data_IF_452038446565
#
_entry.id   IF_452038446565
#
_cell.length_a   1.000
_cell.length_b   1.000
_cell.length_c   1.000
_cell.angle_alpha   90.00
_cell.angle_beta   90.00
_cell.angle_gamma   90.00
#
_symmetry.space_group_name_H-M   'P 1'
#
loop_
_entity.id
_entity.type
_entity.pdbx_description
1 polymer ?
#
# COMPACT_ATOMS: atom_id res chain seq x y z
N UNK A 1 4.69 -23.91 -20.55
CA UNK A 1 4.99 -22.66 -20.97
C UNK A 1 4.30 -21.76 -19.78
N UNK A 2 5.03 -20.38 -19.25
CA UNK A 2 4.33 -19.68 -18.52
C UNK A 2 3.97 -18.46 -19.63
N UNK A 3 2.55 -18.14 -19.05
CA UNK A 3 1.91 -16.91 -19.86
C UNK A 3 3.13 -15.94 -20.43
N UNK A 4 2.63 -15.37 -21.35
CA UNK A 4 3.11 -14.22 -22.01
C UNK A 4 2.64 -12.75 -21.72
N UNK A 5 3.32 -11.95 -21.06
CA UNK A 5 3.39 -10.75 -20.86
C UNK A 5 2.48 -10.04 -22.06
N UNK A 6 2.43 -10.25 -23.35
CA UNK A 6 1.83 -9.83 -23.97
C UNK A 6 0.09 -10.31 -24.03
N UNK A 7 -0.14 -11.60 -23.25
CA UNK A 7 -1.65 -12.12 -22.69
C UNK A 7 -2.26 -11.33 -21.60
N UNK A 8 -0.73 -11.10 -20.25
CA UNK A 8 -1.48 -10.27 -19.24
C UNK A 8 -1.60 -8.94 -19.68
N UNK A 9 -0.95 -8.69 -20.25
CA UNK A 9 -1.59 -6.75 -21.32
C UNK A 9 -2.78 -6.95 -21.87
N UNK A 10 -3.10 -8.25 -22.31
CA UNK A 10 -4.40 -8.10 -23.23
C UNK A 10 -5.15 -7.96 -22.24
N UNK A 11 -4.95 -8.86 -20.61
CA UNK A 11 -5.96 -9.13 -20.09
C UNK A 11 -6.37 -7.61 -19.18
N UNK A 12 -5.53 -6.49 -19.14
CA UNK A 12 -6.20 -5.50 -18.72
C UNK A 12 -7.18 -4.34 -19.17
N UNK A 13 -7.58 -5.41 -20.31
CA UNK A 13 -9.20 -4.85 -21.61
C UNK A 13 -9.85 -5.69 -21.07
N UNK A 14 -9.80 -6.92 -19.95
CA UNK A 14 -10.98 -7.77 -19.89
C UNK A 14 -12.06 -7.27 -19.60
N UNK A 15 -13.57 -7.52 -19.89
CA UNK A 15 -14.92 -7.27 -19.65
C UNK A 15 -14.89 -7.33 -18.27
N UNK A 16 -14.40 -8.26 -17.46
CA UNK A 16 -14.22 -8.51 -15.97
C UNK A 16 -13.45 -7.76 -14.94
N UNK A 17 -13.97 -6.61 -14.36
CA UNK A 17 -12.80 -5.84 -13.59
C UNK A 17 -12.02 -6.65 -12.72
N UNK A 18 -12.19 -7.82 -12.07
CA UNK A 18 -11.07 -8.42 -11.14
C UNK A 18 -10.11 -8.94 -11.91
N UNK A 19 -10.25 -9.33 -13.44
CA UNK A 19 -9.30 -9.95 -14.33
C UNK A 19 -8.48 -9.21 -14.54
N UNK A 20 -8.86 -7.58 -14.73
CA UNK A 20 -8.71 -6.10 -15.19
C UNK A 20 -7.40 -6.16 -14.42
N UNK A 21 -7.79 -5.79 -12.82
CA UNK A 21 -7.20 -5.49 -11.79
C UNK A 21 -6.23 -6.38 -11.38
N UNK A 22 -6.24 -7.56 -11.79
CA UNK A 22 -5.27 -9.04 -11.58
C UNK A 22 -4.21 -8.78 -12.56
N UNK A 23 -4.24 -7.91 -13.76
CA UNK A 23 -3.57 -8.13 -14.52
C UNK A 23 -2.58 -6.88 -14.53
N UNK A 24 -3.14 -5.89 -14.37
CA UNK A 24 -2.57 -4.08 -13.95
C UNK A 24 -1.16 -4.83 -12.38
N UNK A 25 -2.38 -5.78 -11.59
CA UNK A 25 -1.18 -5.58 -10.20
C UNK A 25 0.22 -6.87 -10.43
N UNK A 26 -0.33 -7.52 -11.51
CA UNK A 26 0.83 -8.42 -12.09
C UNK A 26 2.31 -7.22 -12.08
N UNK A 27 2.10 -6.04 -13.29
CA UNK A 27 2.86 -4.94 -13.29
C UNK A 27 2.95 -4.06 -12.19
N UNK A 28 2.41 -3.36 -11.42
CA UNK A 28 2.37 -2.80 -10.71
C UNK A 28 3.03 -3.17 -9.18
N UNK A 29 2.98 -4.55 -8.69
CA UNK A 29 3.54 -5.09 -7.84
C UNK A 29 5.19 -5.51 -7.76
N UNK A 30 5.47 -5.38 -9.18
CA UNK A 30 6.74 -5.62 -9.77
C UNK A 30 7.87 -4.73 -10.02
N UNK A 31 7.36 -3.83 -9.89
CA UNK A 31 7.81 -2.49 -10.16
C UNK A 31 8.21 -2.04 -11.26
N UNK A 32 7.39 -2.66 -12.39
CA UNK A 32 7.83 -2.97 -14.37
C UNK A 32 7.69 -1.23 -14.23
N UNK A 33 9.14 -0.94 -15.35
CA UNK A 33 9.30 -0.16 -15.79
C UNK A 33 8.87 0.24 -17.17
N UNK A 34 7.95 -0.78 -17.98
CA UNK A 34 7.38 -0.86 -18.92
C UNK A 34 6.25 0.08 -19.16
N UNK A 35 6.56 1.42 -19.88
CA UNK A 35 5.81 2.77 -20.25
C UNK A 35 4.33 2.20 -20.94
N UNK A 36 4.34 1.33 -21.86
CA UNK A 36 3.25 0.60 -22.26
C UNK A 36 1.98 0.20 -21.41
N UNK A 37 1.83 0.59 -19.98
CA UNK A 37 1.08 -0.30 -19.07
C UNK A 37 0.16 1.02 -18.74
N UNK A 38 0.48 2.31 -18.72
CA UNK A 38 -0.51 3.57 -18.60
C UNK A 38 -1.56 3.82 -19.54
N UNK A 39 -0.96 3.74 -20.99
CA UNK A 39 -1.48 3.91 -22.38
C UNK A 39 -2.72 2.52 -22.35
N UNK A 40 -2.69 1.54 -21.68
CA UNK A 40 -3.68 0.17 -21.46
C UNK A 40 -4.56 0.56 -20.54
N UNK A 41 -4.34 1.43 -19.05
CA UNK A 41 -4.92 1.83 -18.09
C UNK A 41 -5.95 2.48 -18.54
N UNK A 42 -5.30 3.75 -19.09
CA UNK A 42 -6.03 4.51 -20.33
C UNK A 42 -7.27 4.68 -21.20
N UNK A 43 -6.91 3.57 -21.60
CA UNK A 43 -8.00 2.65 -22.80
C UNK A 43 -8.93 2.12 -21.97
N UNK A 44 -8.25 1.46 -20.90
CA UNK A 44 -9.85 0.55 -20.11
C UNK A 44 -10.51 1.81 -19.48
N UNK A 45 -10.13 3.27 -19.30
CA UNK A 45 -11.06 3.81 -18.37
C UNK A 45 -11.99 4.58 -19.85
N UNK A 46 -11.29 4.68 -20.54
CA UNK A 46 -12.30 5.37 -22.13
C UNK A 46 -13.23 4.25 -22.19
N UNK A 47 -12.72 2.98 -22.16
CA UNK A 47 -13.54 1.60 -22.77
C UNK A 47 -14.96 1.40 -21.68
N UNK A 48 -14.54 1.66 -20.46
CA UNK A 48 -15.45 0.57 -19.07
C UNK A 48 -16.25 2.18 -18.38
N UNK A 49 -15.44 3.20 -18.87
CA UNK A 49 -15.86 3.90 -17.78
C UNK A 49 -15.44 4.42 -16.44
N UNK A 50 -15.00 5.22 -15.80
CA UNK A 50 -14.48 5.94 -14.84
C UNK A 50 -14.84 5.18 -13.46
N UNK A 51 -16.46 5.33 -13.56
CA UNK A 51 -16.64 3.92 -12.09
C UNK A 51 -16.42 2.01 -12.41
N UNK A 52 -15.95 1.92 -13.23
CA UNK A 52 -15.41 0.56 -13.39
C UNK A 52 -13.94 0.80 -13.66
N UNK A 53 -13.24 1.67 -13.55
CA UNK A 53 -11.89 1.69 -14.03
C UNK A 53 -11.15 2.47 -12.64
N UNK A 54 -11.47 2.98 -11.72
CA UNK A 54 -10.54 3.92 -10.78
C UNK A 54 -9.82 2.79 -10.25
N UNK A 55 -10.10 1.65 -9.75
CA UNK A 55 -9.23 0.78 -9.16
C UNK A 55 -7.90 0.68 -10.05
N UNK A 56 -8.09 0.38 -11.15
CA UNK A 56 -7.11 0.75 -12.47
C UNK A 56 -6.23 1.70 -12.47
N UNK A 57 -6.77 3.21 -12.17
CA UNK A 57 -6.08 4.13 -11.42
C UNK A 57 -5.46 4.34 -10.01
N UNK A 58 -5.78 3.91 -9.42
CA UNK A 58 -5.53 3.38 -7.87
C UNK A 58 -3.80 2.38 -8.16
N UNK A 59 -4.08 1.44 -9.00
CA UNK A 59 -3.56 0.26 -8.94
C UNK A 59 -2.46 0.58 -9.72
N UNK A 60 -2.11 1.94 -10.41
CA UNK A 60 -1.08 2.17 -11.41
C UNK A 60 -0.24 3.45 -11.01
N UNK A 61 -0.45 3.82 -9.69
CA UNK A 61 0.76 4.64 -8.93
C UNK A 61 1.81 4.54 -9.44
N UNK A 62 2.30 3.06 -8.99
CA UNK A 62 3.79 3.15 -8.92
C UNK A 62 4.48 2.96 -10.30
N UNK A 63 3.39 3.01 -11.68
CA UNK A 63 3.84 2.58 -13.25
C UNK A 63 4.42 4.03 -13.69
N UNK A 64 5.42 3.43 -14.30
CA UNK A 64 6.17 4.91 -14.80
C UNK A 64 5.16 5.44 -16.08
N UNK A 65 4.97 7.03 -15.58
CA UNK A 65 4.37 7.80 -16.65
C UNK A 65 5.06 7.96 -17.56
N UNK A 66 4.69 8.69 -18.66
CA UNK A 66 5.02 9.61 -19.80
C UNK A 66 4.51 10.96 -19.91
N UNK A 67 5.13 12.30 -20.33
CA UNK A 67 4.35 13.35 -21.24
C UNK A 67 3.22 13.15 -21.36
N UNK A 68 2.79 12.43 -22.27
CA UNK A 68 1.41 11.76 -22.70
C UNK A 68 0.70 11.59 -21.62
N UNK A 69 0.74 10.39 -21.22
CA UNK A 69 -0.14 9.91 -19.49
C UNK A 69 -0.09 11.17 -18.62
N UNK A 70 0.42 11.77 -18.10
CA UNK A 70 0.68 12.92 -17.29
C UNK A 70 -0.57 14.18 -18.11
N UNK A 71 -0.26 14.69 -19.56
CA UNK A 71 -1.26 15.22 -19.86
C UNK A 71 -2.55 14.95 -19.76
N UNK A 72 -2.87 13.70 -20.15
CA UNK A 72 -4.36 12.99 -20.13
C UNK A 72 -5.24 13.17 -18.29
N UNK A 73 -3.77 12.89 -17.72
CA UNK A 73 -4.57 12.37 -16.32
C UNK A 73 -4.20 13.91 -15.60
N UNK A 74 -4.23 15.24 -15.97
CA UNK A 74 -4.33 16.64 -15.85
C UNK A 74 -5.41 16.90 -16.13
N UNK A 75 -5.56 16.49 -17.70
CA UNK A 75 -7.20 16.81 -18.32
C UNK A 75 -8.06 16.55 -17.75
N UNK A 76 -7.83 15.07 -17.55
CA UNK A 76 -9.04 14.39 -16.57
C UNK A 76 -9.61 14.48 -15.62
N UNK A 77 -8.65 15.15 -14.70
CA UNK A 77 -8.46 15.76 -13.17
C UNK A 77 -9.56 16.89 -13.29
N UNK A 78 -9.26 18.18 -14.60
CA UNK A 78 -9.73 18.93 -14.86
C UNK A 78 -11.34 18.75 -15.65
N UNK A 79 -11.83 17.82 -16.16
CA UNK A 79 -13.31 17.47 -16.31
C UNK A 79 -14.37 17.67 -15.57
N UNK A 80 -15.27 18.11 -15.82
CA UNK A 80 -15.91 18.13 -14.57
C UNK A 80 -16.72 16.99 -14.32
N UNK A 81 -16.34 16.82 -12.52
CA UNK A 81 -16.41 15.29 -11.90
C UNK A 81 -18.01 15.66 -11.06
N UNK A 82 -18.28 14.31 -11.51
CA UNK A 82 -19.83 13.89 -10.57
C UNK A 82 -19.19 13.69 -9.00
N UNK A 83 -20.41 13.72 -7.95
CA UNK A 83 -19.77 13.88 -6.43
C UNK A 83 -19.46 12.22 -5.95
N UNK A 84 -20.01 11.57 -7.61
CA UNK A 84 -20.03 10.17 -6.67
C UNK A 84 -18.27 9.44 -7.77
N UNK A 85 -17.73 10.60 -7.68
CA UNK A 85 -16.18 10.04 -8.44
C UNK A 85 -15.33 10.21 -7.40
N UNK A 86 -15.33 10.77 -6.30
CA UNK A 86 -14.38 11.23 -5.30
C UNK A 86 -13.67 10.50 -5.06
N UNK A 87 -13.23 8.99 -5.54
CA UNK A 87 -12.19 8.04 -5.51
C UNK A 87 -11.66 7.82 -7.03
N UNK A 88 -11.96 8.68 -7.97
CA UNK A 88 -11.41 8.65 -9.26
C UNK A 88 -10.40 10.07 -9.16
N UNK A 89 -11.45 10.51 -8.29
CA UNK A 89 -10.50 11.78 -8.57
C UNK A 89 -9.39 11.84 -7.81
N UNK A 90 -9.46 11.08 -6.50
CA UNK A 90 -8.32 11.13 -5.49
C UNK A 90 -7.32 10.16 -6.14
N UNK A 91 -7.51 8.93 -6.53
CA UNK A 91 -6.35 8.00 -7.47
C UNK A 91 -5.57 8.85 -8.67
N UNK A 92 -6.46 9.87 -9.42
CA UNK A 92 -5.79 10.43 -10.33
C UNK A 92 -4.95 11.52 -10.18
N UNK A 93 -5.10 12.29 -8.33
CA UNK A 93 -4.11 13.13 -7.96
C UNK A 93 -3.19 12.12 -7.22
N UNK A 94 -3.16 11.02 -6.74
CA UNK A 94 -2.66 10.09 -5.98
C UNK A 94 -1.54 9.70 -7.27
N UNK A 95 -1.84 9.74 -8.32
CA UNK A 95 -0.53 9.39 -9.64
C UNK A 95 0.22 10.28 -9.79
N UNK A 96 -0.25 11.75 -9.73
CA UNK A 96 0.44 13.09 -9.97
C UNK A 96 1.45 13.08 -8.98
N UNK A 97 0.87 12.84 -7.58
CA UNK A 97 1.79 12.74 -6.36
C UNK A 97 3.37 12.06 -6.36
N UNK A 98 2.40 10.28 -7.20
CA UNK A 98 3.62 9.28 -6.98
C UNK A 98 4.76 9.64 -8.75
N UNK A 99 4.07 10.29 -9.71
CA UNK A 99 4.60 10.10 -10.59
C UNK A 99 6.25 11.20 -11.10
N UNK A 100 7.29 10.55 -11.45
CA UNK A 100 8.31 10.74 -11.78
C UNK A 100 8.50 12.95 -11.23
N UNK A 101 9.08 12.96 -10.50
CA UNK A 101 8.62 14.48 -10.58
C UNK A 101 9.69 15.92 -11.40
N UNK A 102 10.50 15.22 -12.24
CA UNK A 102 10.93 15.73 -13.50
C UNK A 102 10.39 15.94 -14.37
N UNK A 103 9.29 14.90 -14.47
CA UNK A 103 7.63 15.04 -15.62
C UNK A 103 7.29 16.24 -15.23
N UNK A 104 6.42 16.73 -13.94
CA UNK A 104 5.95 17.13 -13.00
C UNK A 104 6.20 18.97 -12.96
N UNK A 105 7.42 18.97 -12.65
CA UNK A 105 8.01 20.52 -12.77
C UNK A 105 7.42 21.49 -13.52
N UNK A 106 7.65 21.07 -14.90
CA UNK A 106 6.96 22.13 -15.82
C UNK A 106 5.78 22.45 -16.29
N UNK A 107 4.77 21.53 -15.41
CA UNK A 107 3.41 21.64 -15.07
C UNK A 107 2.94 21.86 -13.54
N UNK A 108 3.52 22.78 -13.00
CA UNK A 108 3.66 22.91 -11.30
C UNK A 108 2.16 23.38 -11.04
N UNK A 109 2.50 24.91 -12.01
CA UNK A 109 1.24 25.86 -12.25
C UNK A 109 0.26 25.12 -12.42
N UNK A 110 -0.25 24.74 -13.30
CA UNK A 110 -1.34 23.29 -13.90
C UNK A 110 -1.89 22.60 -13.02
N UNK A 111 -1.26 22.35 -12.49
CA UNK A 111 -1.36 20.79 -11.40
C UNK A 111 -2.11 21.51 -10.21
N UNK A 112 -1.81 22.78 -9.83
CA UNK A 112 -1.98 22.87 -8.05
C UNK A 112 -2.96 24.11 -8.36
N UNK A 113 -3.49 24.69 -9.79
CA UNK A 113 -4.44 25.80 -9.79
C UNK A 113 -5.61 24.88 -9.93
N UNK A 114 -5.37 23.35 -10.13
CA UNK A 114 -6.54 22.85 -10.54
C UNK A 114 -7.36 22.63 -9.08
N UNK A 115 -9.22 22.28 -9.21
CA UNK A 115 -9.19 22.47 -8.06
C UNK A 115 -9.75 21.38 -7.93
N UNK A 116 -9.74 20.75 -8.87
CA UNK A 116 -10.28 18.90 -8.54
C UNK A 116 -8.54 18.52 -7.91
N UNK A 117 -7.66 18.92 -7.84
CA UNK A 117 -6.26 18.48 -7.18
C UNK A 117 -5.98 18.95 -5.59
N UNK A 118 -6.28 17.64 -5.08
CA UNK A 118 -6.66 17.48 -3.29
C UNK A 118 -6.03 18.56 -2.82
N UNK A 119 -6.14 19.56 -1.70
CA UNK A 119 -6.04 19.96 -1.33
C UNK A 119 -4.79 19.62 -0.06
N UNK A 120 -4.67 18.69 0.46
CA UNK A 120 -4.25 17.29 1.48
C UNK A 120 -2.66 17.16 0.56
N UNK A 121 -2.75 17.23 -0.87
CA UNK A 121 -1.96 17.09 -1.59
C UNK A 121 -0.89 17.62 -2.35
N UNK A 122 -1.07 18.70 -2.19
CA UNK A 122 -0.56 20.10 -2.63
C UNK A 122 0.83 20.25 -1.73
N UNK A 123 0.99 20.48 -0.85
CA UNK A 123 2.27 20.30 0.13
C UNK A 123 3.18 19.26 0.00
N UNK A 124 2.90 17.57 0.24
CA UNK A 124 3.26 16.54 -0.56
C UNK A 124 3.76 16.48 -2.06
N UNK A 125 3.55 16.87 -2.65
CA UNK A 125 3.21 17.52 -4.63
C UNK A 125 4.54 18.72 -4.37
N UNK A 126 4.61 20.04 -3.82
CA UNK A 126 5.25 21.21 -3.68
C UNK A 126 7.00 20.53 -3.17
N UNK A 127 6.79 20.10 -2.18
CA UNK A 127 7.77 19.18 -1.76
C UNK A 127 8.70 18.35 -2.34
N UNK A 128 8.32 17.69 -3.06
CA UNK A 128 8.71 16.51 -4.36
C UNK A 128 9.52 17.38 -5.14
N UNK A 129 8.82 18.23 -5.72
CA UNK A 129 9.18 19.48 -6.90
C UNK A 129 10.12 20.19 -6.56
N UNK A 130 10.71 20.93 -5.11
CA UNK A 130 11.76 21.52 -4.37
C UNK A 130 12.71 20.38 -4.04
N UNK A 131 12.89 19.36 -3.67
CA UNK A 131 13.55 18.20 -3.17
C UNK A 131 14.44 18.16 -4.90
N UNK A 132 14.03 18.49 -5.94
CA UNK A 132 14.83 17.88 -7.41
C UNK A 132 15.95 19.18 -7.35
N UNK A 133 16.15 19.81 -6.17
CA UNK A 133 17.07 20.92 -6.48
C UNK A 133 18.36 20.77 -5.38
N UNK A 134 17.52 19.93 -4.53
CA UNK A 134 18.42 19.29 -3.10
C UNK A 134 19.67 18.71 -4.19
N UNK A 135 20.92 18.68 -3.50
CA UNK A 135 22.35 17.74 -3.47
C UNK A 135 21.94 16.73 -2.39
N UNK A 136 23.06 15.45 -2.59
CA UNK A 136 23.06 14.37 -2.09
C UNK A 136 23.21 15.02 -0.48
N UNK A 137 24.07 15.97 -0.35
CA UNK A 137 24.90 16.85 1.43
C UNK A 137 23.47 17.13 1.74
N UNK A 138 22.78 17.66 1.16
CA UNK A 138 21.47 18.69 1.82
C UNK A 138 20.34 17.13 1.79
N UNK A 139 20.46 16.75 0.84
CA UNK A 139 18.77 15.30 1.32
C UNK A 139 19.61 14.22 2.45
N UNK A 140 20.71 14.09 2.45
CA UNK A 140 21.36 13.63 3.91
C UNK A 140 21.10 14.64 5.11
N UNK A 141 21.33 15.48 5.04
CA UNK A 141 21.03 16.15 6.56
C UNK A 141 19.95 16.36 6.63
N UNK A 142 18.74 16.76 5.80
CA UNK A 142 17.65 16.84 5.71
C UNK A 142 16.58 15.17 6.76
N UNK A 143 17.36 14.19 6.11
CA UNK A 143 16.93 12.77 6.56
C UNK A 143 17.32 12.90 7.71
N UNK A 144 18.64 13.37 8.44
CA UNK A 144 18.95 13.13 9.83
C UNK A 144 18.44 14.28 10.79
N UNK A 145 17.72 15.31 10.36
CA UNK A 145 17.29 16.02 10.96
C UNK A 145 15.82 15.82 11.06
N UNK A 146 15.20 15.05 10.21
CA UNK A 146 14.19 14.37 10.23
C UNK A 146 14.14 12.88 11.60
N UNK A 147 15.37 12.28 11.78
CA UNK A 147 15.42 11.56 12.09
C UNK A 147 15.21 11.61 13.84
N UNK A 148 16.47 13.38 13.79
CA UNK A 148 16.74 13.38 15.27
C UNK A 148 15.44 13.96 15.53
N UNK A 149 14.52 14.86 15.11
CA UNK A 149 13.07 15.14 15.27
C UNK A 149 12.09 14.42 15.79
N UNK A 150 12.41 13.03 15.03
CA UNK A 150 11.58 11.79 15.17
C UNK A 150 11.75 11.30 16.26
N UNK A 151 12.51 11.26 16.77
CA UNK A 151 13.44 10.32 18.16
C UNK A 151 12.12 9.99 19.16
N UNK A 152 11.45 11.11 19.61
CA UNK A 152 10.77 10.96 20.72
C UNK A 152 9.83 10.36 20.43
N UNK A 153 9.27 10.40 19.47
CA UNK A 153 8.10 9.89 18.50
C UNK A 153 7.70 8.23 18.98
N UNK A 154 6.40 7.82 19.25
CA UNK A 154 6.54 6.29 19.63
C UNK A 154 5.78 5.56 18.30
N UNK A 155 4.44 6.40 17.36
CA UNK A 155 4.21 5.59 17.42
C UNK A 155 4.01 5.94 15.22
N UNK A 156 3.95 5.38 13.88
CA UNK A 156 4.41 5.69 12.66
C UNK A 156 3.22 7.18 12.15
N UNK A 157 2.31 6.90 13.37
CA UNK A 157 1.01 8.31 13.35
C UNK A 157 1.58 9.85 13.67
N UNK A 158 2.57 9.59 14.85
CA UNK A 158 3.34 10.64 15.29
C UNK A 158 3.76 11.76 14.58
N UNK A 159 4.77 10.75 13.62
CA UNK A 159 5.83 11.47 12.46
C UNK A 159 5.31 11.92 11.02
N UNK A 160 5.64 12.98 10.25
CA UNK A 160 5.20 12.63 8.94
C UNK A 160 6.35 11.82 8.22
N UNK A 161 5.97 10.48 8.25
CA UNK A 161 6.69 9.70 7.56
C UNK A 161 6.51 9.62 5.98
N UNK A 162 6.04 9.98 5.35
CA UNK A 162 5.22 10.58 4.35
C UNK A 162 5.75 11.77 3.62
N UNK A 163 6.91 12.45 4.45
CA UNK A 163 7.96 13.80 4.35
C UNK A 163 9.33 13.07 4.12
N UNK A 164 9.76 11.78 5.41
CA UNK A 164 10.82 10.84 5.74
C UNK A 164 10.90 10.24 4.16
N UNK A 165 9.70 9.64 3.63
CA UNK A 165 9.87 8.88 2.36
C UNK A 165 9.98 9.55 0.97
N UNK A 166 9.64 10.92 1.09
CA UNK A 166 10.14 11.47 -0.16
C UNK A 166 11.78 11.93 -0.02
N UNK A 167 12.50 12.13 1.08
CA UNK A 167 13.67 12.55 1.12
C UNK A 167 14.36 11.24 1.02
N UNK A 168 14.14 10.11 0.84
CA UNK A 168 14.74 9.03 0.70
C UNK A 168 14.39 9.00 -1.04
N UNK A 169 13.33 9.01 -1.88
CA UNK A 169 13.42 9.38 -3.11
C UNK A 169 14.67 10.23 -3.89
N UNK A 170 14.38 11.99 -2.56
CA UNK A 170 15.36 12.28 -3.16
C UNK A 170 16.61 11.81 -3.23
N UNK A 171 17.20 10.81 -2.49
CA UNK A 171 18.08 10.26 -2.13
C UNK A 171 19.00 9.25 -3.30
N UNK A 172 18.02 8.34 -3.71
CA UNK A 172 17.70 7.27 -4.26
C UNK A 172 18.60 7.98 -6.12
N UNK A 173 18.21 9.01 -6.11
CA UNK A 173 18.32 10.01 -7.32
C UNK A 173 20.26 9.98 -7.71
N UNK A 174 20.64 9.37 -6.70
CA UNK A 174 22.02 9.36 -6.28
C UNK A 174 22.60 8.09 -6.60
N UNK A 175 21.80 7.30 -6.19
CA UNK A 175 22.34 5.82 -6.83
C UNK A 175 23.50 5.02 -5.88
N UNK A 176 24.96 4.45 -6.35
CA UNK A 176 25.72 3.87 -5.73
C UNK A 176 26.63 5.01 -5.08
N UNK A 177 25.97 6.04 -5.21
CA UNK A 177 26.79 6.99 -4.06
C UNK A 177 26.65 7.18 -2.82
N UNK A 178 24.95 6.57 -2.48
CA UNK A 178 24.39 6.24 -1.49
C UNK A 178 25.40 5.18 -0.30
N UNK A 179 25.75 3.82 -1.52
CA UNK A 179 26.02 2.77 -1.02
C UNK A 179 26.64 2.60 0.69
N UNK A 180 27.43 3.55 0.38
CA UNK A 180 28.78 3.31 1.48
C UNK A 180 27.78 3.64 2.95
N UNK A 181 26.90 5.30 2.70
CA UNK A 181 26.26 5.29 4.01
C UNK A 181 25.27 4.77 4.09
N UNK A 182 24.63 4.35 3.24
CA UNK A 182 23.57 3.15 3.83
C UNK A 182 23.99 1.54 4.32
N UNK A 183 25.34 0.96 4.13
CA UNK A 183 25.93 0.37 4.32
C UNK A 183 26.48 0.15 5.88
N UNK A 184 27.02 1.55 6.21
CA UNK A 184 27.64 1.79 7.65
C UNK A 184 25.77 1.92 8.52
N UNK A 185 24.54 2.43 7.98
CA UNK A 185 23.68 2.06 8.69
C UNK A 185 22.99 1.36 8.85
N UNK A 186 22.98 0.15 8.12
CA UNK A 186 22.77 -1.40 8.01
C UNK A 186 23.60 -1.97 9.01
N UNK A 187 24.79 -1.83 9.07
CA UNK A 187 25.06 -2.52 10.17
C UNK A 187 25.22 -2.34 11.28
N UNK A 188 24.65 -0.78 11.70
CA UNK A 188 24.79 -0.58 12.93
C UNK A 188 23.78 -1.85 13.86
N UNK A 189 24.19 -2.03 15.19
CA UNK A 189 23.54 -2.93 15.82
C UNK A 189 22.85 -1.67 17.06
N UNK A 190 21.34 -1.24 17.16
CA UNK A 190 20.53 -1.32 18.01
C UNK A 190 20.39 -1.80 19.13
N UNK A 191 20.69 -1.25 20.40
CA UNK A 191 20.78 -2.38 21.72
C UNK A 191 19.35 -1.82 22.19
N UNK A 192 18.85 -0.25 21.67
CA UNK A 192 17.32 0.33 22.21
C UNK A 192 17.49 1.26 21.41
N UNK A 193 16.03 1.47 20.79
CA UNK A 193 15.64 2.31 19.93
C UNK A 193 14.83 3.78 20.48
N UNK A 194 14.43 3.76 21.80
CA UNK A 194 13.56 4.64 22.92
C UNK A 194 14.71 5.87 22.90
N UNK A 195 14.22 7.26 22.28
CA UNK A 195 14.93 8.18 22.15
C UNK A 195 16.22 8.11 21.07
N UNK A 196 16.13 7.46 20.15
CA UNK A 196 17.09 7.44 19.72
C UNK A 196 16.59 6.93 17.73
N UNK A 197 17.28 8.32 17.07
CA UNK A 197 17.08 9.02 15.56
C UNK A 197 17.22 7.26 14.59
N UNK A 198 17.57 6.22 14.68
CA UNK A 198 18.05 4.95 14.22
C UNK A 198 16.48 4.29 14.28
N UNK A 199 15.39 4.57 15.45
CA UNK A 199 14.11 4.08 14.93
C UNK A 199 13.62 4.38 13.72
N UNK A 200 13.61 5.42 13.30
CA UNK A 200 13.21 5.91 11.78
C UNK A 200 14.27 5.95 10.54
N UNK A 201 16.00 6.11 11.19
CA UNK A 201 16.88 6.28 10.13
C UNK A 201 16.47 4.41 9.68
N UNK A 202 16.43 3.66 10.39
CA UNK A 202 17.23 2.59 9.57
C UNK A 202 15.93 1.89 8.61
N UNK A 203 14.42 1.98 9.05
CA UNK A 203 13.53 1.49 8.14
C UNK A 203 13.93 2.84 6.81
N UNK A 204 14.21 3.61 6.88
CA UNK A 204 14.23 4.85 5.55
C UNK A 204 15.61 4.51 4.95
N UNK A 205 16.93 4.00 5.91
CA UNK A 205 18.07 3.66 4.78
C UNK A 205 17.89 2.47 4.26
N UNK A 206 16.94 0.99 4.92
CA UNK A 206 16.47 -0.03 3.76
C UNK A 206 15.21 0.33 2.72
N UNK A 207 15.33 1.70 3.41
CA UNK A 207 13.96 2.12 1.34
C UNK A 207 15.17 2.69 0.62
N UNK A 208 16.05 3.22 1.10
CA UNK A 208 16.65 3.76 0.23
C UNK A 208 17.88 2.75 -0.10
N UNK A 209 18.00 1.64 0.14
CA UNK A 209 18.29 0.60 -0.31
C UNK A 209 17.85 -0.13 -1.57
N UNK A 210 16.50 -0.03 -1.23
CA UNK A 210 15.73 -0.20 -2.32
C UNK A 210 15.18 0.14 -3.67
N UNK A 211 14.97 1.94 -2.94
CA UNK A 211 14.36 3.11 -3.85
C UNK A 211 16.25 3.10 -5.24
N UNK A 212 17.22 3.07 -4.63
CA UNK A 212 18.12 3.28 -5.05
C UNK A 212 18.90 1.39 -5.87
N UNK A 213 18.18 0.50 -5.73
CA UNK A 213 18.26 -0.51 -6.39
C UNK A 213 19.83 -1.22 -6.38
N UNK A 214 20.48 -0.96 -4.64
CA UNK A 214 21.96 -1.27 -3.87
C UNK A 214 21.90 -3.21 -3.74
N UNK A 215 21.97 -3.35 -4.87
CA UNK A 215 22.28 -5.35 -5.12
C UNK A 215 23.29 -5.76 -4.20
N UNK A 216 24.48 -4.60 -3.22
CA UNK A 216 24.96 -4.81 -2.80
C UNK A 216 24.68 -5.34 -0.81
N UNK A 217 23.27 -4.26 -0.75
CA UNK A 217 22.82 -4.45 0.56
C UNK A 217 21.54 -5.34 0.78
N UNK A 218 21.64 -6.45 0.08
CA UNK A 218 21.16 -7.66 -0.15
C UNK A 218 21.27 -8.32 0.77
N UNK A 219 22.34 -8.63 1.30
CA UNK A 219 22.70 -9.86 2.43
C UNK A 219 22.61 -8.86 3.83
N UNK A 220 22.76 -7.85 4.01
CA UNK A 220 22.34 -6.67 5.11
C UNK A 220 20.55 -7.07 5.39
N UNK A 221 19.96 -6.70 4.06
CA UNK A 221 18.60 -6.72 4.50
C UNK A 221 17.61 -8.31 4.52
N UNK A 222 18.30 -9.34 3.85
CA UNK A 222 17.92 -10.51 4.97
C UNK A 222 18.17 -10.94 5.88
N UNK A 223 19.54 -10.19 6.91
CA UNK A 223 19.96 -10.02 7.91
C UNK A 223 19.03 -9.39 8.62
N UNK A 224 18.61 -8.43 8.83
CA UNK A 224 17.51 -7.47 9.28
C UNK A 224 16.30 -8.16 9.14
N UNK A 225 15.70 -8.86 8.35
CA UNK A 225 14.24 -9.87 7.95
C UNK A 225 14.64 -10.63 9.24
N UNK A 226 15.43 -11.34 9.40
CA UNK A 226 15.91 -12.35 10.33
C UNK A 226 15.79 -11.51 11.81
N UNK A 227 16.53 -10.70 11.91
CA UNK A 227 16.78 -10.49 13.39
C UNK A 227 15.52 -9.66 13.86
N UNK A 228 14.49 -9.33 13.13
CA UNK A 228 13.02 -8.76 13.57
C UNK A 228 12.98 -7.79 14.09
N UNK A 229 13.14 -6.69 13.67
CA UNK A 229 13.24 -5.18 14.21
C UNK A 229 11.69 -4.47 14.27
N UNK A 230 10.58 -5.43 13.79
CA UNK A 230 9.37 -4.94 13.71
C UNK A 230 8.50 -4.43 12.91
N UNK A 231 7.20 -4.96 12.52
CA UNK A 231 6.12 -4.59 11.40
C UNK A 231 7.08 -3.65 10.37
N UNK A 232 7.18 -2.89 10.90
CA UNK A 232 7.93 -1.42 9.90
C UNK A 232 8.79 -1.97 9.31
N UNK A 233 10.01 -2.00 9.83
CA UNK A 233 11.53 -2.58 9.53
C UNK A 233 11.47 -3.46 8.42
N UNK A 234 10.95 -4.96 8.62
CA UNK A 234 10.28 -5.87 8.23
C UNK A 234 9.29 -5.79 6.71
N UNK A 235 8.41 -4.76 6.70
CA UNK A 235 7.75 -4.38 5.31
C UNK A 235 8.40 -3.87 4.49
N UNK A 236 9.10 -2.78 5.34
CA UNK A 236 10.75 -2.07 4.13
C UNK A 236 11.30 -3.11 3.76
N UNK A 237 12.23 -4.06 4.49
CA UNK A 237 13.16 -4.66 4.40
C UNK A 237 12.17 -5.75 3.06
N UNK A 238 11.25 -6.33 3.38
CA UNK A 238 10.52 -6.97 2.05
C UNK A 238 10.36 -6.62 1.06
N UNK A 239 9.68 -5.02 1.04
CA UNK A 239 9.55 -4.01 -0.08
C UNK A 239 11.00 -3.71 -0.97
N UNK A 240 12.21 -3.29 -0.30
CA UNK A 240 13.10 -3.03 -0.23
C UNK A 240 14.34 -4.43 -1.18
N UNK A 241 13.64 -5.62 -1.22
CA UNK A 241 14.07 -6.85 -2.02
C UNK A 241 13.41 -6.84 -2.74
N UNK A 242 12.19 -6.56 -2.75
CA UNK A 242 11.31 -6.72 -3.92
C UNK A 242 11.63 -5.71 -4.99
N UNK A 243 11.88 -4.50 -4.62
CA UNK A 243 12.35 -3.12 -5.90
C UNK A 243 13.68 -3.83 -6.20
N UNK A 244 14.75 -4.25 -5.10
CA UNK A 244 16.07 -4.54 -6.18
C UNK A 244 16.28 -5.76 -7.22
N UNK A 245 14.96 -6.58 -6.89
CA UNK A 245 14.07 -7.49 -7.60
C UNK A 245 15.51 -8.45 -8.81
N UNK A 246 16.68 -8.42 -8.02
CA UNK A 246 17.61 -9.35 -9.07
C UNK A 246 17.26 -10.87 -8.71
N UNK A 247 18.28 -11.94 -9.58
CA UNK A 247 18.11 -13.42 -8.87
C UNK A 247 19.06 -13.13 -7.56
N UNK A 248 20.11 -12.19 -7.38
CA UNK A 248 20.31 -12.40 -6.10
C UNK A 248 19.33 -12.25 -5.26
N UNK A 249 18.71 -11.79 -4.87
CA UNK A 249 17.73 -11.25 -3.96
C UNK A 249 17.10 -12.79 -3.81
N UNK A 250 16.83 -13.28 -4.41
CA UNK A 250 15.96 -14.56 -4.45
C UNK A 250 16.53 -16.41 -4.12
N UNK A 251 18.02 -16.10 -4.48
CA UNK A 251 19.22 -16.72 -3.93
C UNK A 251 19.34 -16.77 -2.39
N UNK A 252 19.25 -15.46 -2.31
CA UNK A 252 19.77 -14.92 -0.68
C UNK A 252 18.44 -15.82 0.35
N UNK A 253 17.52 -14.82 -0.29
CA UNK A 253 16.14 -15.46 0.30
C UNK A 253 15.92 -17.02 0.90
N UNK A 254 16.18 -17.57 -0.33
CA UNK A 254 16.08 -18.60 -0.34
C UNK A 254 16.93 -19.55 0.34
N UNK A 255 18.05 -19.39 0.62
CA UNK A 255 19.36 -20.20 1.44
C UNK A 255 18.43 -19.92 2.99
N UNK A 256 18.65 -18.53 3.15
CA UNK A 256 18.40 -17.78 4.54
C UNK A 256 17.13 -18.91 4.93
N UNK A 257 16.12 -19.08 4.34
CA UNK A 257 14.49 -19.33 4.27
C UNK A 257 14.77 -20.91 5.54
N UNK A 258 15.19 -22.00 5.12
CA UNK A 258 15.16 -23.32 5.71
C UNK A 258 14.92 -22.82 7.27
N UNK A 259 15.88 -22.07 7.77
CA UNK A 259 16.85 -22.31 9.13
C UNK A 259 15.84 -20.74 9.96
N UNK A 260 15.15 -20.01 9.46
CA UNK A 260 14.71 -18.75 9.59
C UNK A 260 13.14 -18.88 10.44
N UNK A 261 13.02 -17.47 11.57
CA UNK A 261 12.03 -17.56 12.14
C UNK A 261 10.69 -17.21 11.33
N UNK A 262 9.71 -17.86 11.44
CA UNK A 262 8.07 -17.57 11.21
C UNK A 262 8.05 -16.67 10.50
N UNK A 263 8.18 -14.87 11.23
CA UNK A 263 8.33 -13.81 10.80
C UNK A 263 9.12 -13.56 9.30
N UNK A 264 9.91 -14.34 9.47
CA UNK A 264 11.45 -13.61 7.89
C UNK A 264 10.45 -14.94 7.25
N UNK A 265 9.81 -15.81 7.17
CA UNK A 265 9.37 -16.81 6.38
C UNK A 265 7.84 -15.85 5.73
N UNK A 266 7.26 -15.26 6.56
CA UNK A 266 5.84 -14.61 6.15
C UNK A 266 6.54 -13.82 4.85
N UNK A 267 7.24 -12.82 5.78
CA UNK A 267 7.77 -11.43 5.02
C UNK A 267 8.36 -12.03 3.89
N UNK A 268 9.16 -12.89 3.73
CA UNK A 268 10.12 -13.42 2.43
C UNK A 268 9.36 -13.60 1.29
N UNK A 269 7.63 -14.03 1.56
CA UNK A 269 6.91 -14.29 0.39
C UNK A 269 6.67 -12.96 -0.14
N UNK A 270 7.20 -11.95 -0.08
CA UNK A 270 6.72 -10.71 -1.27
C UNK A 270 8.04 -10.91 -1.87
N UNK A 271 9.04 -10.51 -1.58
CA UNK A 271 9.95 -10.98 -3.52
C UNK A 271 10.03 -12.01 -4.12
N UNK A 272 9.45 -12.90 -3.34
CA UNK A 272 9.21 -14.40 -3.96
C UNK A 272 8.11 -14.52 -4.71
N UNK A 273 7.28 -13.77 -4.64
CA UNK A 273 6.04 -13.29 -4.88
C UNK A 273 5.88 -12.31 -6.35
N UNK A 274 6.94 -11.20 -6.38
CA UNK A 274 6.72 -10.37 -7.16
C UNK A 274 7.91 -9.92 -7.93
N UNK A 275 9.24 -11.01 -7.73
CA UNK A 275 10.20 -10.68 -8.76
C UNK A 275 10.05 -12.09 -9.72
N UNK A 276 9.31 -11.03 -10.89
CA UNK A 276 9.04 -11.70 -12.06
C UNK A 276 10.69 -12.96 -12.71
N UNK A 277 10.20 -14.15 -12.42
CA UNK A 277 11.47 -15.13 -12.98
C UNK A 277 10.63 -16.39 -12.93
N UNK A 278 11.29 -17.28 -14.08
CA UNK A 278 11.80 -19.10 -13.25
C UNK A 278 11.94 -19.13 -12.02
N UNK A 279 13.16 -18.50 -11.83
CA UNK A 279 13.87 -18.74 -10.77
C UNK A 279 13.29 -18.68 -9.19
N UNK A 280 12.50 -17.27 -9.34
CA UNK A 280 11.34 -17.28 -8.32
C UNK A 280 10.36 -18.69 -8.24
N UNK A 281 9.22 -18.59 -9.45
CA UNK A 281 8.29 -20.01 -9.22
C UNK A 281 9.46 -21.41 -9.07
N UNK A 282 10.34 -21.80 -9.31
CA UNK A 282 10.95 -22.83 -8.58
C UNK A 282 11.51 -22.80 -7.34
N UNK A 283 11.93 -21.40 -6.86
CA UNK A 283 11.98 -21.33 -5.32
C UNK A 283 11.16 -21.71 -4.13
N UNK A 284 9.78 -20.82 -4.92
CA UNK A 284 8.25 -20.90 -4.46
C UNK A 284 7.78 -22.08 -4.13
N UNK A 285 8.07 -23.00 -5.14
CA UNK A 285 7.04 -24.20 -5.23
C UNK A 285 8.57 -25.03 -4.56
N UNK A 286 9.56 -25.12 -4.39
CA UNK A 286 10.65 -26.22 -3.22
C UNK A 286 10.19 -25.68 -2.32
N UNK A 287 9.66 -24.51 -1.56
CA UNK A 287 9.49 -23.93 -0.40
C UNK A 287 8.25 -24.26 0.04
N UNK A 288 7.25 -24.27 -0.96
CA UNK A 288 5.72 -24.39 -0.37
C UNK A 288 6.13 -26.17 0.14
N UNK A 289 6.75 -27.20 -0.78
CA UNK A 289 6.83 -28.62 -0.24
C UNK A 289 7.55 -28.67 1.09
N UNK A 290 8.47 -27.92 1.54
CA UNK A 290 8.82 -27.73 2.86
C UNK A 290 8.33 -27.15 3.67
N UNK A 291 7.19 -26.14 3.81
CA UNK A 291 7.07 -25.09 5.13
C UNK A 291 5.93 -26.39 5.84
N UNK A 292 5.70 -26.27 6.96
CA UNK A 292 4.76 -26.76 7.59
C UNK A 292 3.67 -25.93 8.18
N UNK A 293 3.98 -24.54 7.95
CA UNK A 293 3.08 -23.49 8.51
C UNK A 293 2.05 -23.24 7.44
N UNK A 294 0.94 -23.54 7.61
CA UNK A 294 -0.63 -23.67 6.45
C UNK A 294 -0.74 -21.92 6.04
N UNK A 295 -0.34 -20.77 6.86
CA UNK A 295 -0.62 -19.55 6.04
C UNK A 295 0.46 -19.57 5.56
N UNK A 296 1.73 -19.62 5.44
CA UNK A 296 2.88 -19.32 4.72
C UNK A 296 3.05 -20.02 3.60
N UNK A 297 2.31 -21.35 3.53
CA UNK A 297 1.99 -22.20 2.31
C UNK A 297 0.92 -21.58 1.21
N UNK A 298 -0.34 -20.84 1.71
CA UNK A 298 -0.94 -20.22 1.17
C UNK A 298 -0.05 -18.79 0.67
N UNK A 299 0.33 -18.07 1.05
CA UNK A 299 0.90 -17.52 0.63
C UNK A 299 2.38 -17.17 -0.95
N UNK A 300 3.04 -18.63 -0.58
CA UNK A 300 3.83 -19.55 -1.31
C UNK A 300 2.54 -19.68 -2.72
N UNK A 301 1.21 -20.49 -1.89
CA UNK A 301 0.68 -20.88 -3.50
C UNK A 301 0.36 -19.08 -3.98
N UNK A 302 0.27 -18.70 -3.64
CA UNK A 302 -0.75 -17.10 -4.11
C UNK A 302 0.68 -16.53 -4.80
N UNK A 303 1.56 -16.71 -4.41
CA UNK A 303 3.15 -16.77 -5.13
C UNK A 303 3.46 -17.01 -6.63
N UNK A 304 2.67 -18.38 -7.03
CA UNK A 304 2.82 -18.89 -7.61
C UNK A 304 1.90 -18.72 -8.89
N UNK A 305 0.23 -18.43 -8.28
CA UNK A 305 -0.39 -18.01 -8.70
C UNK A 305 0.26 -16.50 -9.36
N UNK A 306 0.77 -15.35 -8.82
CA UNK A 306 1.03 -14.28 -9.00
C UNK A 306 2.01 -14.57 -10.41
N UNK A 307 3.21 -15.46 -10.46
CA UNK A 307 3.52 -15.67 -11.51
C UNK A 307 2.67 -16.42 -12.63
N UNK A 308 1.83 -16.76 -12.79
CA UNK A 308 1.14 -17.35 -13.64
C UNK A 308 1.42 -18.60 -14.40
N UNK A 309 2.25 -19.49 -12.92
CA UNK A 309 2.68 -20.55 -12.92
C UNK A 309 1.53 -22.05 -13.27
N UNK A 310 1.58 -22.87 -14.16
CA UNK A 310 0.60 -23.75 -14.18
C UNK A 310 1.04 -24.69 -13.32
N UNK A 311 2.17 -24.77 -12.86
CA UNK A 311 2.21 -25.75 -11.61
C UNK A 311 1.92 -25.40 -9.72
N UNK A 312 1.54 -23.96 -10.07
CA UNK A 312 0.74 -23.42 -8.71
C UNK A 312 -0.77 -23.95 -8.73
N UNK A 313 -1.19 -24.00 -9.82
CA UNK A 313 -2.51 -24.53 -10.00
C UNK A 313 -2.66 -25.86 -9.16
N UNK A 314 -2.48 -26.94 -9.57
CA UNK A 314 -2.62 -27.88 -8.65
C UNK A 314 -2.18 -27.74 -6.89
N UNK A 315 -1.28 -27.18 -6.56
CA UNK A 315 -0.36 -27.05 -5.37
C UNK A 315 -1.78 -25.69 -4.54
N UNK A 316 -2.44 -25.31 -5.33
CA UNK A 316 -3.09 -24.16 -4.45
C UNK A 316 -4.42 -25.05 -4.52
N UNK A 317 -4.93 -25.82 -5.78
CA UNK A 317 -6.30 -26.48 -5.67
C UNK A 317 -6.28 -26.81 -4.15
N UNK A 318 -5.24 -27.98 -4.26
CA UNK A 318 -4.98 -29.32 -3.29
C UNK A 318 -4.83 -28.38 -1.83
N UNK A 319 -4.45 -27.18 -1.27
CA UNK A 319 -4.64 -26.44 -0.54
C UNK A 319 -5.87 -25.89 -0.09
N UNK A 320 -6.73 -25.66 -0.82
CA UNK A 320 -7.84 -25.18 -0.17
C UNK A 320 -8.97 -26.27 -0.75
N UNK A 321 -8.38 -27.63 -1.06
CA UNK A 321 -9.83 -28.70 -0.92
C UNK A 321 -9.21 -29.55 0.72
N UNK A 322 -8.23 -29.32 1.27
CA UNK A 322 -7.84 -29.27 2.60
C UNK A 322 -8.39 -28.62 3.45
N UNK A 323 -8.72 -27.35 3.51
CA UNK A 323 -8.82 -26.51 4.55
C UNK A 323 -10.12 -26.51 4.61
N UNK A 324 -10.73 -26.08 5.63
CA UNK A 324 -12.17 -25.42 6.81
C UNK A 324 -12.20 -23.98 5.30
N UNK A 325 -13.39 -23.78 5.73
CA UNK A 325 -13.71 -22.31 4.31
C UNK A 325 -13.57 -21.17 5.24
N UNK A 326 -12.38 -20.42 5.32
CA UNK A 326 -11.88 -19.42 6.15
C UNK A 326 -11.63 -18.40 5.46
N UNK A 327 -11.55 -16.79 6.03
CA UNK A 327 -11.13 -16.13 4.71
C UNK A 327 -9.86 -16.77 3.88
N UNK A 328 -8.64 -16.51 4.51
CA UNK A 328 -7.30 -17.24 3.49
C UNK A 328 -7.90 -18.22 2.46
N UNK A 329 -8.51 -18.94 2.88
CA UNK A 329 -8.65 -20.00 2.00
C UNK A 329 -9.57 -19.45 0.50
N UNK A 330 -10.95 -18.82 1.34
CA UNK A 330 -11.86 -18.05 -0.15
C UNK A 330 -10.99 -17.17 -0.95
N UNK A 331 -9.79 -16.33 -0.18
CA UNK A 331 -8.56 -15.67 -0.75
C UNK A 331 -7.78 -16.67 -1.85
N UNK A 332 -7.36 -17.43 -2.11
CA UNK A 332 -6.84 -18.68 -2.67
C UNK A 332 -7.63 -18.94 -3.88
N UNK A 333 -8.59 -19.31 -3.47
CA UNK A 333 -9.81 -19.75 -4.74
C UNK A 333 -10.09 -18.77 -5.51
N UNK A 334 -10.35 -17.59 -4.78
CA UNK A 334 -10.59 -16.39 -5.98
C UNK A 334 -9.23 -15.87 -7.08
N UNK A 335 -8.41 -16.58 -6.71
CA UNK A 335 -7.10 -15.80 -7.00
C UNK A 335 -6.70 -17.14 -7.86
N UNK A 336 -6.77 -18.52 -7.36
CA UNK A 336 -6.46 -19.23 -8.50
C UNK A 336 -7.72 -19.58 -9.68
N UNK A 337 -9.09 -18.86 -9.64
CA UNK A 337 -10.07 -18.74 -10.57
C UNK A 337 -9.85 -17.61 -11.44
N UNK A 338 -9.49 -16.19 -11.02
CA UNK A 338 -8.65 -14.80 -11.50
C UNK A 338 -7.43 -15.95 -12.77
N UNK A 339 -6.82 -16.31 -11.87
CA UNK A 339 -5.18 -16.47 -12.69
C UNK A 339 -5.45 -17.61 -13.74
N UNK A 340 -6.31 -18.14 -13.73
CA UNK A 340 -7.25 -19.53 -14.63
C UNK A 340 -7.71 -18.91 -15.63
N UNK A 341 -8.55 -17.95 -14.91
CA UNK A 341 -9.43 -17.47 -16.60
C UNK A 341 -7.98 -16.16 -17.39
N UNK A 342 -7.05 -15.64 -16.67
CA UNK A 342 -6.12 -15.24 -18.18
C UNK A 342 -5.52 -16.14 -18.62
N UNK A 343 -4.77 -17.25 -18.01
CA UNK A 343 -4.10 -18.31 -18.62
C UNK A 343 -4.68 -19.38 -19.51
N UNK A 344 -6.45 -18.93 -19.47
CA UNK A 344 -7.74 -19.62 -20.44
C UNK A 344 -7.15 -20.90 -20.19
N UNK A 345 -7.12 -21.20 -18.81
CA UNK A 345 -6.72 -22.81 -18.13
C UNK A 345 -7.93 -23.46 -17.33
N UNK A 346 -8.17 -24.26 -17.17
CA UNK A 346 -9.20 -24.70 -16.03
C UNK A 346 -8.92 -26.01 -15.68
N UNK A 347 -9.42 -25.95 -14.24
CA UNK A 347 -9.04 -27.42 -13.29
C UNK A 347 -10.75 -27.99 -13.31
N UNK A 348 -10.94 -29.14 -12.38
CA UNK A 348 -11.99 -30.07 -12.45
C UNK A 348 -13.38 -28.94 -12.06
N UNK A 349 -13.12 -28.01 -11.10
CA UNK A 349 -13.86 -27.41 -10.10
C UNK A 349 -14.05 -25.80 -10.47
N UNK A 350 -13.36 -25.28 -11.57
CA UNK A 350 -13.45 -23.98 -11.99
C UNK A 350 -14.82 -23.51 -12.24
N UNK A 351 -15.84 -24.02 -13.04
CA UNK A 351 -16.55 -23.55 -13.29
C UNK A 351 -17.72 -23.67 -12.07
N UNK A 352 -17.51 -24.38 -11.22
CA UNK A 352 -18.36 -24.48 -9.78
C UNK A 352 -17.32 -23.33 -8.84
N UNK A 353 -16.60 -22.92 -8.93
CA UNK A 353 -16.01 -21.80 -8.24
C UNK A 353 -16.23 -20.26 -8.70
N UNK A 354 -16.01 -20.08 -10.26
CA UNK A 354 -16.39 -18.99 -10.06
C UNK A 354 -17.97 -18.90 -10.25
N UNK A 355 -18.90 -19.76 -10.67
CA UNK A 355 -20.12 -19.39 -9.97
C UNK A 355 -20.33 -18.56 -8.44
N UNK A 356 -19.27 -19.67 -7.16
CA UNK A 356 -19.40 -19.55 -6.03
C UNK A 356 -19.30 -17.93 -5.94
N UNK A 357 -17.87 -17.56 -6.41
CA UNK A 357 -17.35 -16.03 -6.37
C UNK A 357 -18.51 -15.36 -6.81
N UNK A 358 -18.88 -15.16 -8.06
CA UNK A 358 -19.72 -14.48 -8.41
C UNK A 358 -21.09 -13.85 -7.71
N UNK A 359 -21.44 -15.41 -7.19
CA UNK A 359 -22.61 -15.15 -5.98
C UNK A 359 -21.95 -14.30 -4.59
N UNK A 360 -20.90 -14.93 -3.61
CA UNK A 360 -20.77 -14.21 -3.12
C UNK A 360 -20.30 -12.36 -3.28
N UNK A 361 -19.42 -12.17 -4.13
CA UNK A 361 -19.58 -11.04 -4.79
C UNK A 361 -20.63 -9.87 -4.86
N UNK A 362 -22.02 -10.56 -5.64
CA UNK A 362 -23.35 -10.37 -5.73
C UNK A 362 -24.08 -9.94 -4.29
N UNK A 363 -23.99 -10.82 -3.28
CA UNK A 363 -24.22 -10.84 -2.28
C UNK A 363 -23.74 -9.84 -1.36
N UNK A 364 -22.29 -9.68 -1.00
CA UNK A 364 -21.85 -8.53 -0.95
C UNK A 364 -21.79 -7.12 -0.97
N UNK A 365 -22.06 -7.28 -2.98
CA UNK A 365 -22.71 -5.84 -3.00
C UNK A 365 -23.87 -5.30 -2.68
N UNK A 366 -25.04 -6.59 -2.56
CA UNK A 366 -26.25 -6.28 -2.21
C UNK A 366 -26.00 -5.64 -0.74
N UNK A 367 -25.52 -6.13 0.62
CA UNK A 367 -25.15 -6.01 1.72
C UNK A 367 -24.70 -4.12 2.12
N UNK A 368 -23.97 -4.24 0.85
CA UNK A 368 -22.75 -3.14 1.35
C UNK A 368 -23.83 -1.64 0.92
N UNK A 369 -24.89 -2.02 0.05
CA UNK A 369 -25.86 -1.27 -0.79
C UNK A 369 -27.42 -0.64 0.38
N UNK A 370 -27.43 -2.39 1.59
CA UNK A 370 -28.56 -2.16 2.62
C UNK A 370 -27.85 -1.70 3.42
N UNK A 371 -26.35 -1.29 3.83
CA UNK A 371 -25.62 -0.44 4.76
C UNK A 371 -25.45 0.88 4.44
N UNK A 372 -25.64 1.47 3.44
CA UNK A 372 -25.41 2.60 2.44
C UNK A 372 -26.19 3.71 3.96
N UNK A 373 -25.47 4.64 4.36
CA UNK A 373 -25.60 5.30 5.23
C UNK A 373 -25.95 4.77 6.54
N UNK A 374 -25.21 3.96 6.67
CA UNK A 374 -25.20 2.87 7.79
C UNK A 374 -23.54 2.57 8.15
N UNK A 375 -22.51 3.88 9.01
CA UNK A 375 -21.84 3.77 8.79
C UNK A 375 -20.66 2.59 9.86
N UNK A 376 -21.68 2.43 11.38
CA UNK A 376 -21.65 1.49 12.17
C UNK A 376 -21.39 -0.28 11.80
N UNK A 377 -22.83 -0.08 10.63
CA UNK A 377 -23.07 -1.00 9.84
C UNK A 377 -21.88 -1.64 9.11
N UNK A 378 -21.57 -0.58 8.55
CA UNK A 378 -20.70 -0.98 7.29
C UNK A 378 -19.22 -1.78 8.05
N UNK A 379 -18.91 -0.82 9.03
CA UNK A 379 -17.61 -1.05 9.60
C UNK A 379 -17.87 -2.78 10.57
N UNK A 380 -19.00 -2.93 11.12
CA UNK A 380 -19.22 -4.07 11.79
C UNK A 380 -19.55 -5.29 10.06
N UNK A 381 -19.95 -5.00 9.59
CA UNK A 381 -19.71 -5.68 7.90
C UNK A 381 -18.33 -6.02 8.32
N UNK A 382 -17.66 -5.29 7.60
CA UNK A 382 -16.11 -5.80 7.23
C UNK A 382 -15.60 -6.26 8.60
N UNK A 383 -16.02 -6.11 9.73
CA UNK A 383 -15.15 -6.78 10.91
C UNK A 383 -15.39 -8.12 10.71
N UNK A 384 -17.33 -8.50 10.50
CA UNK A 384 -17.61 -10.38 10.18
C UNK A 384 -16.65 -10.81 9.01
N UNK A 385 -16.64 -9.78 7.89
CA UNK A 385 -15.33 -10.75 6.79
C UNK A 385 -14.17 -10.98 7.20
N UNK A 386 -13.25 -9.86 8.04
CA UNK A 386 -12.30 -10.12 8.09
C UNK A 386 -11.78 -10.97 9.32
N UNK A 387 -12.83 -10.94 10.37
CA UNK A 387 -12.35 -12.12 11.35
C UNK A 387 -13.41 -13.54 11.20
N UNK A 388 -14.05 -13.81 9.85
CA UNK A 388 -15.22 -14.70 9.91
C UNK A 388 -16.07 -15.00 10.75
N UNK A 389 -16.10 -13.96 12.26
CA UNK A 389 -17.26 -14.20 13.01
C UNK A 389 -18.53 -13.06 12.82
N UNK A 390 -19.33 -13.92 13.07
CA UNK A 390 -20.74 -12.67 13.15
C UNK A 390 -20.42 -11.52 13.85
N UNK A 391 -21.02 -10.35 13.95
CA UNK A 391 -20.77 -9.00 14.84
C UNK A 391 -21.35 -9.70 16.09
N UNK A 392 -21.99 -10.32 16.22
CA UNK A 392 -22.61 -11.06 17.91
C UNK A 392 -21.14 -11.66 18.72
N UNK A 393 -20.70 -12.01 17.63
CA UNK A 393 -19.56 -12.81 18.77
C UNK A 393 -18.08 -11.96 18.67
N UNK A 394 -18.09 -10.91 17.91
CA UNK A 394 -17.27 -10.12 18.29
C UNK A 394 -16.92 -9.39 19.46
N UNK A 395 -15.80 -10.00 20.44
CA UNK A 395 -15.63 -8.99 21.33
C UNK A 395 -15.63 -7.37 21.30
N UNK A 396 -16.58 -6.68 22.37
CA UNK A 396 -16.34 -5.34 22.06
C UNK A 396 -15.08 -4.85 22.78
N UNK A 397 -14.30 -5.84 23.12
CA UNK A 397 -12.75 -5.26 23.81
C UNK A 397 -11.95 -5.19 22.36
N UNK A 398 -12.74 -5.73 21.30
CA UNK A 398 -11.33 -5.93 20.27
C UNK A 398 -10.98 -4.06 19.82
N UNK A 399 -9.53 -3.65 19.33
CA UNK A 399 -9.28 -2.99 19.09
C UNK A 399 -10.15 -1.83 17.87
N UNK A 400 -10.69 -2.64 17.02
CA UNK A 400 -11.43 -1.97 15.97
C UNK A 400 -12.60 -1.70 16.50
N UNK A 401 -13.15 -2.64 17.40
CA UNK A 401 -14.26 -1.75 17.44
C UNK A 401 -14.63 -1.20 18.81
N UNK A 402 -13.44 -1.00 19.56
CA UNK A 402 -12.85 0.42 19.95
C UNK A 402 -12.49 2.11 19.12
N UNK A 403 -12.04 1.42 18.21
CA UNK A 403 -12.22 2.60 17.30
C UNK A 403 -13.27 3.60 16.47
N UNK A 404 -14.27 2.02 16.06
CA UNK A 404 -15.46 2.43 15.63
C UNK A 404 -16.60 3.12 16.74
N UNK A 405 -16.30 2.79 18.13
CA UNK A 405 -17.52 3.60 18.86
C UNK A 405 -16.93 4.65 19.50
N UNK A 406 -15.29 5.22 18.94
CA UNK A 406 -15.09 6.80 19.43
C UNK A 406 -15.12 6.76 18.12
N UNK A 407 -15.25 6.62 16.58
CA UNK A 407 -15.75 7.29 15.34
C UNK A 407 -17.29 7.92 15.43
N UNK A 408 -17.92 7.44 15.90
CA UNK A 408 -19.51 7.15 15.84
C UNK A 408 -19.49 8.19 17.31
N UNK A 409 -19.16 8.72 17.43
CA UNK A 409 -19.26 10.38 18.32
C UNK A 409 -19.12 10.81 17.05
N UNK A 410 -19.88 11.23 15.76
CA UNK A 410 -19.97 12.50 15.56
C UNK A 410 -19.69 13.93 15.69
N UNK A 411 -18.90 14.77 14.99
CA UNK A 411 -18.60 15.88 15.91
C UNK A 411 -19.31 16.48 16.78
N UNK A 412 -19.19 16.55 17.80
CA UNK A 412 -20.37 17.47 18.77
C UNK A 412 -19.86 18.39 18.40
N UNK A 413 -20.72 19.52 17.38
CA UNK A 413 -21.13 20.94 17.25
C UNK A 413 -20.33 21.74 18.77
N UNK A 414 -19.21 22.12 18.55
CA UNK A 414 -18.40 22.74 19.72
C UNK A 414 -19.12 22.91 20.55
N UNK A 415 -19.28 22.74 20.99
CA UNK A 415 -19.83 22.38 22.73
C UNK A 415 -19.49 23.76 23.37
N UNK A 416 -20.11 25.31 23.15
CA UNK A 416 -19.44 26.47 23.77
C UNK A 416 -19.27 25.94 25.03
N UNK A 417 -17.67 25.95 25.24
CA UNK A 417 -16.73 25.98 26.75
C UNK A 417 -17.60 26.51 27.59
N UNK A 418 -18.26 25.81 28.31
CA UNK A 418 -18.98 26.32 29.37
C UNK A 418 -17.87 27.35 30.45
N UNK A 419 -17.73 28.55 30.21
CA UNK A 419 -17.01 29.48 30.70
C UNK A 419 -17.60 29.30 32.37
N UNK A 420 -16.73 29.01 33.20
CA UNK A 420 -17.43 29.08 34.80
C UNK A 420 -17.33 30.50 35.19
N UNK A 421 -18.11 30.79 36.00
CA UNK A 421 -18.35 32.19 36.86
C UNK A 421 -17.02 33.07 36.81
N UNK A 422 -15.98 32.27 37.33
CA UNK A 422 -15.03 32.58 37.73
C UNK A 422 -13.88 32.73 37.03
N UNK A 423 -13.85 32.50 35.89
CA UNK A 423 -12.75 31.84 34.78
C UNK A 423 -12.30 33.32 34.24
N UNK A 424 -11.69 33.61 33.48
CA UNK A 424 -11.22 34.96 32.70
C UNK A 424 -12.40 34.69 31.89
N UNK A 425 -12.43 36.22 31.67
CA UNK A 425 -13.51 36.21 30.41
C UNK A 425 -12.83 36.29 29.08
N UNK A 426 -13.37 35.22 27.87
CA UNK A 426 -13.35 35.05 26.83
C UNK A 426 -13.22 36.32 25.65
N UNK A 427 -13.89 37.40 26.38
CA UNK A 427 -13.67 38.67 25.43
C UNK A 427 -12.25 39.44 25.82
N UNK A 428 -11.22 38.68 26.48
CA UNK A 428 -9.62 39.15 26.60
C UNK A 428 -9.55 40.38 27.64
N UNK A 429 -10.72 41.00 28.16
CA UNK A 429 -10.88 41.96 29.02
C UNK A 429 -10.24 41.76 30.19
N UNK A 430 -9.30 40.44 30.49
CA UNK A 430 -8.68 40.43 32.06
C UNK A 430 -9.63 40.24 33.12
N UNK A 431 -11.36 40.59 32.99
CA UNK A 431 -12.09 40.16 34.37
C UNK A 431 -12.36 38.70 34.36
N UNK A 432 -13.02 38.46 35.48
CA UNK A 432 -13.77 37.28 35.55
C UNK A 432 -15.05 37.10 34.55
N UNK A 433 -15.68 36.31 33.93
CA UNK A 433 -16.48 36.20 33.32
C UNK A 433 -18.21 36.60 33.96
N UNK A 434 -18.23 36.26 35.11
CA UNK A 434 -19.34 37.01 36.48
C UNK A 434 -19.25 38.62 36.13
N UNK A 435 -18.42 39.13 36.07
CA UNK A 435 -18.11 40.35 36.67
C UNK A 435 -17.67 41.30 34.80
N UNK A 436 -18.03 40.78 33.89
CA UNK A 436 -17.44 40.85 32.98
C UNK A 436 -18.97 40.58 31.61
N UNK A 437 -19.21 39.73 31.15
CA UNK A 437 -20.07 39.11 29.88
C UNK A 437 -20.75 38.59 30.82
N UNK A 438 -20.99 37.98 31.61
CA UNK A 438 -22.20 37.17 32.70
C UNK A 438 -23.09 38.61 32.96
N UNK A 439 -22.91 39.46 32.93
CA UNK A 439 -24.07 40.70 33.46
C UNK A 439 -24.16 41.62 32.39
N UNK A 440 -23.72 41.36 31.23
CA UNK A 440 -24.11 41.68 30.03
C UNK A 440 -25.23 41.12 29.39
N UNK A 441 -25.82 39.74 29.26
CA UNK A 441 -26.52 38.83 28.99
C UNK A 441 -27.33 38.15 30.28
N UNK A 442 -27.48 39.11 31.01
CA UNK A 442 -28.77 39.17 32.26
C UNK A 442 -29.43 40.21 32.59
N UNK A 443 -29.71 40.49 31.00
CA UNK A 443 -30.92 41.69 31.19
C UNK A 443 -31.99 41.42 30.13
#
# INVERSE_FOLDING_TARGET
MRLSVTTIKEAILDSDLEIRQRAISFFAKSYSTDRSLMPLVIKAVETFGRQDAYHLIGLSRDLPQSDETIAWIIDELNNEQDDQQANYTYNLSMVLVEADPSLLLPRESVILESQNFLPELRVPFSERLQMLSWDEATCWQKLEDFCEEGKYKQYVNDVNLGYGNRIVEALARYGDQCEEKVHALLRQRVNDYRHNPMKWMEPLAVRLAGEAHLDSAVPLLVTKLIEDGGDLLNEECAAALTRIGTSAVLEAVAEAYPKAPRHFRLYATEPLEYIQSDLAVEKCLNLLRQDKDEGIRVNLAHALLSHFAPEGIEESRKLFMGRELDFESRGLRNYLVETCTIMRQRFPEYDEWQAAEKTEKEEHWKRIKELEGNPDGLMLFALEKLTGKKAADIPKSTPAVRLASRQSLAPKSESKQRVGRNDPCPCGSGKKFKTCCLRRTGG
#
